data_IF_162755364107
#
_entry.id   IF_162755364107
#
_cell.length_a   1.000
_cell.length_b   1.000
_cell.length_c   1.000
_cell.angle_alpha   90.00
_cell.angle_beta   90.00
_cell.angle_gamma   90.00
#
_symmetry.space_group_name_H-M   'P 1'
#
loop_
_entity.id
_entity.type
_entity.pdbx_description
1 polymer ?
2 non-polymer ?
3 water ?
#
# COMPACT_ATOMS: atom_id res chain seq x y z
N UNK A 6 -13.28 6.84 -26.67
CA UNK A 6 -13.36 8.25 -27.00
C UNK A 6 -13.32 9.11 -25.72
N UNK A 7 -12.75 10.31 -25.80
CA UNK A 7 -12.64 11.22 -24.65
C UNK A 7 -13.94 11.45 -23.94
N UNK A 8 -14.99 11.69 -24.69
CA UNK A 8 -16.31 12.00 -24.12
C UNK A 8 -16.82 10.95 -23.16
N UNK A 9 -16.61 9.68 -23.50
CA UNK A 9 -17.05 8.58 -22.66
C UNK A 9 -16.26 8.55 -21.34
N UNK A 10 -14.93 8.70 -21.41
CA UNK A 10 -14.11 8.64 -20.19
C UNK A 10 -14.31 9.90 -19.34
N UNK A 11 -14.55 11.05 -19.96
CA UNK A 11 -14.84 12.29 -19.22
C UNK A 11 -16.13 12.08 -18.43
N UNK A 12 -17.16 11.49 -19.06
CA UNK A 12 -18.42 11.24 -18.39
C UNK A 12 -18.21 10.29 -17.20
N UNK A 13 -17.35 9.25 -17.36
CA UNK A 13 -17.11 8.35 -16.20
C UNK A 13 -16.43 9.12 -15.06
N UNK A 14 -15.44 9.98 -15.39
CA UNK A 14 -14.69 10.68 -14.35
C UNK A 14 -15.61 11.73 -13.69
N UNK A 15 -16.45 12.40 -14.45
CA UNK A 15 -17.38 13.40 -13.91
C UNK A 15 -18.42 12.67 -13.05
N UNK A 16 -18.96 11.51 -13.54
CA UNK A 16 -19.97 10.77 -12.75
C UNK A 16 -19.37 10.34 -11.40
N UNK A 17 -18.11 9.90 -11.38
CA UNK A 17 -17.55 9.43 -10.11
C UNK A 17 -17.40 10.62 -9.14
N UNK A 18 -16.93 11.81 -9.66
CA UNK A 18 -16.82 12.95 -8.75
C UNK A 18 -18.21 13.35 -8.19
N UNK A 19 -19.25 13.26 -9.03
CA UNK A 19 -20.61 13.63 -8.57
C UNK A 19 -21.09 12.61 -7.51
N UNK A 20 -20.72 11.34 -7.67
CA UNK A 20 -21.02 10.30 -6.69
C UNK A 20 -20.34 10.68 -5.34
N UNK A 21 -19.02 10.97 -5.34
CA UNK A 21 -18.32 11.30 -4.11
C UNK A 21 -18.85 12.60 -3.47
N UNK A 22 -19.18 13.60 -4.29
CA UNK A 22 -19.72 14.89 -3.80
C UNK A 22 -21.18 14.82 -3.39
N UNK A 23 -21.85 13.69 -3.65
CA UNK A 23 -23.26 13.44 -3.30
C UNK A 23 -24.18 14.40 -4.06
N UNK A 24 -23.88 14.59 -5.35
CA UNK A 24 -24.71 15.48 -6.15
C UNK A 24 -25.37 14.68 -7.30
N UNK A 25 -26.61 15.05 -7.71
CA UNK A 25 -27.28 14.27 -8.77
C UNK A 25 -26.51 14.27 -10.08
N UNK A 26 -26.66 13.22 -10.83
CA UNK A 26 -26.04 13.07 -12.14
C UNK A 26 -27.15 13.21 -13.19
N UNK A 30 -29.60 9.07 -15.60
CA UNK A 30 -28.61 8.54 -14.66
C UNK A 30 -27.40 7.90 -15.29
N UNK A 31 -26.50 7.41 -14.43
CA UNK A 31 -25.25 6.79 -14.95
C UNK A 31 -25.49 5.48 -15.70
N UNK A 32 -24.62 5.18 -16.66
CA UNK A 32 -24.71 3.92 -17.44
C UNK A 32 -24.38 2.72 -16.51
N UNK A 33 -24.57 1.47 -16.99
CA UNK A 33 -24.20 0.30 -16.21
C UNK A 33 -22.67 0.34 -15.92
N UNK A 34 -21.86 0.82 -16.88
CA UNK A 34 -20.41 0.90 -16.65
C UNK A 34 -20.13 1.86 -15.52
N UNK A 35 -20.75 3.04 -15.54
CA UNK A 35 -20.49 4.02 -14.52
C UNK A 35 -20.99 3.49 -13.14
N UNK A 36 -22.14 2.78 -13.12
CA UNK A 36 -22.67 2.23 -11.86
C UNK A 36 -21.66 1.22 -11.29
N UNK A 37 -21.10 0.35 -12.15
CA UNK A 37 -20.14 -0.64 -11.66
C UNK A 37 -18.87 0.05 -11.19
N UNK A 38 -18.39 1.02 -11.93
CA UNK A 38 -17.14 1.72 -11.56
C UNK A 38 -17.32 2.48 -10.24
N UNK A 39 -18.47 3.12 -10.03
CA UNK A 39 -18.71 3.87 -8.78
C UNK A 39 -18.57 2.97 -7.55
N UNK A 40 -19.12 1.77 -7.65
CA UNK A 40 -19.06 0.81 -6.56
C UNK A 40 -17.61 0.39 -6.25
N UNK A 41 -16.88 -0.06 -7.25
CA UNK A 41 -15.53 -0.57 -7.04
C UNK A 41 -14.56 0.51 -6.70
N UNK A 42 -14.63 1.67 -7.40
CA UNK A 42 -13.69 2.76 -7.10
C UNK A 42 -13.94 3.32 -5.69
N UNK A 43 -15.20 3.40 -5.23
CA UNK A 43 -15.46 3.91 -3.87
C UNK A 43 -14.89 2.97 -2.84
N UNK A 44 -14.99 1.63 -3.09
CA UNK A 44 -14.44 0.68 -2.14
C UNK A 44 -12.92 0.84 -2.05
N UNK A 45 -12.24 1.06 -3.19
CA UNK A 45 -10.80 1.30 -3.22
C UNK A 45 -10.49 2.61 -2.47
N UNK A 46 -11.25 3.66 -2.76
CA UNK A 46 -11.05 4.97 -2.14
C UNK A 46 -11.10 4.91 -0.62
N UNK A 47 -12.11 4.24 -0.04
CA UNK A 47 -12.19 4.12 1.42
C UNK A 47 -11.02 3.37 2.00
N UNK A 48 -10.48 2.36 1.28
CA UNK A 48 -9.30 1.62 1.77
C UNK A 48 -8.06 2.49 1.71
N UNK A 49 -7.90 3.29 0.66
CA UNK A 49 -6.76 4.21 0.56
C UNK A 49 -6.86 5.26 1.68
N UNK A 50 -8.06 5.81 1.89
CA UNK A 50 -8.23 6.83 2.94
C UNK A 50 -7.87 6.29 4.32
N UNK A 51 -8.16 5.01 4.63
CA UNK A 51 -7.79 4.47 5.93
C UNK A 51 -6.27 4.19 5.98
N UNK A 52 -5.70 3.57 4.93
CA UNK A 52 -4.28 3.20 4.97
C UNK A 52 -3.33 4.38 4.84
N UNK A 53 -3.75 5.44 4.19
CA UNK A 53 -2.93 6.63 3.99
C UNK A 53 -3.43 7.83 4.78
N UNK A 54 -4.20 7.62 5.88
CA UNK A 54 -4.78 8.73 6.63
C UNK A 54 -3.78 9.80 7.05
N UNK A 55 -2.71 9.42 7.76
CA UNK A 55 -1.74 10.41 8.25
C UNK A 55 -1.05 11.10 7.09
N UNK A 56 -0.73 10.35 6.03
CA UNK A 56 -0.07 10.87 4.84
C UNK A 56 -0.95 11.95 4.18
N UNK A 57 -2.23 11.65 3.94
CA UNK A 57 -3.17 12.55 3.29
C UNK A 57 -3.42 13.81 4.14
N UNK A 58 -3.45 13.66 5.47
CA UNK A 58 -3.68 14.82 6.35
C UNK A 58 -2.50 15.79 6.39
N UNK A 59 -1.30 15.38 5.96
CA UNK A 59 -0.11 16.24 6.01
C UNK A 59 0.05 17.15 4.81
N UNK A 60 -0.77 16.99 3.77
CA UNK A 60 -0.61 17.76 2.54
C UNK A 60 -1.89 18.54 2.26
N UNK A 61 -1.78 19.89 2.11
CA UNK A 61 -2.97 20.74 1.87
C UNK A 61 -3.13 20.90 0.36
N UNK A 62 -4.36 20.74 -0.16
CA UNK A 62 -4.63 20.87 -1.60
C UNK A 62 -5.49 22.11 -1.77
N UNK A 63 -4.83 23.28 -1.93
CA UNK A 63 -5.56 24.55 -1.88
C UNK A 63 -5.88 25.18 -3.22
N UNK A 64 -5.49 24.55 -4.33
CA UNK A 64 -5.79 25.09 -5.65
C UNK A 64 -5.85 23.96 -6.66
N UNK A 65 -6.55 24.20 -7.78
CA UNK A 65 -6.64 23.26 -8.88
C UNK A 65 -5.22 22.98 -9.44
N UNK A 66 -4.34 24.01 -9.50
CA UNK A 66 -2.97 23.77 -9.96
C UNK A 66 -2.20 22.83 -9.03
N UNK A 67 -2.38 22.96 -7.71
CA UNK A 67 -1.76 22.03 -6.75
C UNK A 67 -2.32 20.60 -7.00
N UNK A 68 -3.65 20.47 -7.18
CA UNK A 68 -4.26 19.18 -7.44
C UNK A 68 -3.69 18.53 -8.74
N UNK A 69 -3.49 19.34 -9.80
CA UNK A 69 -2.92 18.81 -11.05
C UNK A 69 -1.50 18.31 -10.84
N UNK A 70 -0.66 19.09 -10.16
CA UNK A 70 0.73 18.71 -9.90
C UNK A 70 0.77 17.42 -9.06
N UNK A 71 -0.08 17.32 -8.03
CA UNK A 71 -0.10 16.11 -7.17
C UNK A 71 -0.55 14.91 -8.00
N UNK A 72 -1.59 15.10 -8.81
CA UNK A 72 -2.10 14.04 -9.66
C UNK A 72 -0.99 13.53 -10.62
N UNK A 73 -0.26 14.45 -11.25
CA UNK A 73 0.82 14.04 -12.18
C UNK A 73 1.88 13.22 -11.45
N UNK A 74 2.29 13.66 -10.24
CA UNK A 74 3.31 12.93 -9.49
C UNK A 74 2.80 11.54 -9.12
N UNK A 75 1.52 11.43 -8.72
CA UNK A 75 0.94 10.13 -8.34
C UNK A 75 0.90 9.21 -9.51
N UNK A 76 0.46 9.69 -10.68
CA UNK A 76 0.43 8.83 -11.87
C UNK A 76 1.82 8.34 -12.27
N UNK A 77 2.85 9.20 -12.12
CA UNK A 77 4.22 8.79 -12.45
C UNK A 77 4.67 7.61 -11.62
N UNK A 78 4.29 7.58 -10.32
CA UNK A 78 4.66 6.45 -9.45
C UNK A 78 3.78 5.23 -9.70
N UNK A 79 2.47 5.44 -9.94
CA UNK A 79 1.56 4.33 -10.17
C UNK A 79 1.96 3.51 -11.41
N UNK A 80 2.47 4.18 -12.44
CA UNK A 80 2.78 3.50 -13.70
C UNK A 80 4.28 3.45 -14.03
N UNK A 81 5.13 3.58 -13.01
CA UNK A 81 6.60 3.60 -13.12
C UNK A 81 7.22 2.38 -13.80
N UNK A 82 6.59 1.23 -13.65
CA UNK A 82 7.09 -0.01 -14.26
C UNK A 82 6.54 -0.27 -15.71
N UNK A 83 5.75 0.65 -16.22
CA UNK A 83 5.16 0.55 -17.56
C UNK A 83 4.01 -0.44 -17.68
N UNK A 84 3.55 -1.03 -16.56
CA UNK A 84 2.46 -2.00 -16.59
C UNK A 84 1.10 -1.31 -16.44
N UNK A 85 0.11 -1.78 -17.19
CA UNK A 85 -1.26 -1.31 -17.04
C UNK A 85 -2.10 -2.53 -16.74
N UNK A 86 -3.05 -2.39 -15.81
CA UNK A 86 -4.03 -3.42 -15.54
C UNK A 86 -5.31 -2.70 -15.02
N UNK A 87 -6.45 -3.43 -14.93
CA UNK A 87 -7.69 -2.77 -14.53
C UNK A 87 -7.66 -2.23 -13.12
N UNK A 88 -6.93 -2.89 -12.22
CA UNK A 88 -6.84 -2.40 -10.83
C UNK A 88 -6.19 -1.04 -10.77
N UNK A 89 -5.14 -0.85 -11.59
CA UNK A 89 -4.45 0.46 -11.63
C UNK A 89 -5.37 1.55 -12.19
N UNK A 90 -6.18 1.20 -13.19
CA UNK A 90 -7.13 2.16 -13.76
C UNK A 90 -8.19 2.53 -12.71
N UNK A 91 -8.71 1.57 -11.93
CA UNK A 91 -9.69 1.90 -10.87
C UNK A 91 -9.09 2.83 -9.83
N UNK A 92 -7.81 2.60 -9.51
CA UNK A 92 -7.13 3.47 -8.54
C UNK A 92 -7.07 4.94 -8.99
N UNK A 93 -7.03 5.20 -10.30
CA UNK A 93 -7.03 6.62 -10.78
C UNK A 93 -8.33 7.29 -10.35
N UNK A 94 -9.45 6.59 -10.48
CA UNK A 94 -10.73 7.17 -10.09
C UNK A 94 -10.81 7.34 -8.57
N UNK A 95 -10.35 6.32 -7.80
CA UNK A 95 -10.30 6.48 -6.34
C UNK A 95 -9.48 7.73 -5.92
N UNK A 96 -8.39 7.96 -6.65
CA UNK A 96 -7.52 9.08 -6.40
C UNK A 96 -8.21 10.41 -6.68
N UNK A 97 -8.91 10.56 -7.84
CA UNK A 97 -9.62 11.82 -8.08
C UNK A 97 -10.71 12.06 -7.02
N UNK A 98 -11.29 10.99 -6.44
CA UNK A 98 -12.27 11.18 -5.36
C UNK A 98 -11.61 11.78 -4.13
N UNK A 99 -10.38 11.34 -3.82
CA UNK A 99 -9.65 11.89 -2.67
C UNK A 99 -9.27 13.35 -2.93
N UNK A 100 -8.81 13.65 -4.16
CA UNK A 100 -8.45 15.04 -4.50
C UNK A 100 -9.65 15.98 -4.38
N UNK A 101 -10.84 15.52 -4.84
CA UNK A 101 -11.99 16.44 -4.80
C UNK A 101 -12.45 16.68 -3.37
N UNK A 102 -12.30 15.65 -2.48
CA UNK A 102 -12.69 15.84 -1.08
C UNK A 102 -11.75 16.86 -0.42
N UNK A 103 -10.44 16.76 -0.73
CA UNK A 103 -9.51 17.73 -0.15
C UNK A 103 -9.76 19.11 -0.69
N UNK A 104 -10.00 19.26 -2.00
CA UNK A 104 -10.26 20.58 -2.59
C UNK A 104 -11.55 21.18 -2.04
N UNK A 105 -12.61 20.37 -1.84
CA UNK A 105 -13.86 20.92 -1.28
C UNK A 105 -13.57 21.59 0.10
N UNK A 106 -12.76 20.93 0.94
CA UNK A 106 -12.45 21.43 2.27
C UNK A 106 -11.42 22.55 2.27
N UNK A 107 -10.44 22.47 1.37
CA UNK A 107 -9.28 23.35 1.45
C UNK A 107 -9.07 24.37 0.34
N UNK A 108 -9.81 24.30 -0.80
CA UNK A 108 -9.60 25.22 -1.95
C UNK A 108 -9.68 26.67 -1.46
N UNK A 109 -8.58 27.43 -1.62
CA UNK A 109 -8.53 28.79 -1.07
C UNK A 109 -9.54 29.69 -1.76
N UNK A 110 -9.76 29.50 -3.06
CA UNK A 110 -10.77 30.28 -3.80
C UNK A 110 -11.88 29.28 -4.22
N UNK A 111 -12.87 28.97 -3.37
CA UNK A 111 -13.89 27.97 -3.76
C UNK A 111 -14.57 28.26 -5.08
N UNK A 112 -14.66 27.23 -5.92
CA UNK A 112 -15.31 27.31 -7.21
C UNK A 112 -16.09 26.03 -7.40
N UNK A 113 -17.44 26.12 -7.44
CA UNK A 113 -18.25 24.91 -7.58
C UNK A 113 -17.98 24.12 -8.86
N UNK A 114 -17.39 24.73 -9.89
CA UNK A 114 -17.09 24.01 -11.14
C UNK A 114 -15.74 23.26 -11.12
N UNK A 115 -14.97 23.36 -10.03
CA UNK A 115 -13.63 22.72 -9.96
C UNK A 115 -13.66 21.23 -10.31
N UNK A 116 -14.72 20.51 -9.91
CA UNK A 116 -14.76 19.08 -10.23
C UNK A 116 -14.77 18.80 -11.74
N UNK A 117 -15.29 19.77 -12.51
CA UNK A 117 -15.30 19.68 -13.97
C UNK A 117 -13.86 19.74 -14.54
N UNK A 118 -13.00 20.52 -13.92
CA UNK A 118 -11.60 20.64 -14.36
C UNK A 118 -10.78 19.42 -13.94
N UNK A 119 -10.99 18.89 -12.70
CA UNK A 119 -10.29 17.70 -12.25
C UNK A 119 -10.68 16.52 -13.15
N UNK A 120 -12.01 16.33 -13.42
CA UNK A 120 -12.37 15.17 -14.27
C UNK A 120 -11.84 15.30 -15.72
N UNK A 121 -11.65 16.51 -16.23
CA UNK A 121 -11.04 16.73 -17.53
C UNK A 121 -9.58 16.23 -17.52
N UNK A 122 -8.76 16.67 -16.50
CA UNK A 122 -7.35 16.26 -16.57
C UNK A 122 -7.19 14.74 -16.22
N UNK A 123 -8.17 14.14 -15.55
CA UNK A 123 -8.16 12.68 -15.29
C UNK A 123 -8.50 11.95 -16.59
N UNK A 124 -9.53 12.44 -17.32
CA UNK A 124 -9.88 11.86 -18.63
C UNK A 124 -8.73 11.98 -19.66
N UNK A 125 -8.05 13.13 -19.64
CA UNK A 125 -6.90 13.37 -20.52
C UNK A 125 -5.80 12.35 -20.22
N UNK A 126 -5.53 12.11 -18.93
CA UNK A 126 -4.46 11.13 -18.57
C UNK A 126 -4.86 9.72 -19.02
N UNK A 127 -6.08 9.32 -18.72
CA UNK A 127 -6.52 7.96 -19.06
C UNK A 127 -6.54 7.74 -20.54
N UNK A 128 -7.09 8.71 -21.31
CA UNK A 128 -7.18 8.51 -22.75
C UNK A 128 -5.80 8.41 -23.40
N UNK A 129 -4.91 9.35 -23.10
CA UNK A 129 -3.60 9.42 -23.70
C UNK A 129 -2.60 8.40 -23.24
N UNK A 130 -2.73 7.93 -21.98
CA UNK A 130 -1.72 7.02 -21.45
C UNK A 130 -2.18 5.58 -21.35
N UNK A 131 -3.48 5.37 -21.22
CA UNK A 131 -4.02 4.00 -21.10
C UNK A 131 -5.09 3.64 -22.14
N UNK A 132 -5.48 4.60 -22.99
CA UNK A 132 -6.56 4.41 -23.95
C UNK A 132 -6.38 3.22 -24.88
N UNK A 133 -5.17 3.05 -25.43
CA UNK A 133 -4.92 1.94 -26.36
C UNK A 133 -5.02 0.59 -25.65
N UNK A 134 -4.44 0.49 -24.44
CA UNK A 134 -4.54 -0.73 -23.66
C UNK A 134 -6.01 -1.02 -23.35
N UNK A 135 -6.81 0.04 -23.03
CA UNK A 135 -8.22 -0.17 -22.70
C UNK A 135 -8.98 -0.76 -23.89
N UNK A 136 -8.80 -0.20 -25.09
CA UNK A 136 -9.48 -0.69 -26.28
C UNK A 136 -9.09 -2.17 -26.58
N UNK A 137 -7.79 -2.47 -26.54
CA UNK A 137 -7.31 -3.84 -26.80
C UNK A 137 -7.80 -4.85 -25.78
N UNK A 138 -8.19 -4.37 -24.56
CA UNK A 138 -8.68 -5.25 -23.52
C UNK A 138 -10.21 -5.20 -23.35
N UNK A 139 -10.91 -4.72 -24.38
CA UNK A 139 -12.35 -4.79 -24.40
C UNK A 139 -13.12 -3.52 -24.15
N UNK A 140 -12.41 -2.42 -23.90
CA UNK A 140 -13.04 -1.15 -23.58
C UNK A 140 -13.72 -1.20 -22.23
N UNK A 141 -14.64 -0.26 -22.00
CA UNK A 141 -15.36 -0.20 -20.75
C UNK A 141 -16.53 -1.18 -20.72
N UNK A 142 -17.25 -1.33 -21.84
CA UNK A 142 -18.41 -2.18 -21.88
C UNK A 142 -18.10 -3.68 -22.03
N UNK A 143 -16.98 -4.01 -22.65
CA UNK A 143 -16.61 -5.43 -22.83
C UNK A 143 -15.33 -5.84 -22.11
N UNK A 144 -14.77 -4.95 -21.33
CA UNK A 144 -13.53 -5.24 -20.61
C UNK A 144 -13.75 -4.97 -19.14
N UNK A 145 -13.83 -3.68 -18.82
CA UNK A 145 -14.00 -3.28 -17.43
C UNK A 145 -15.26 -3.87 -16.80
N UNK A 146 -16.42 -3.68 -17.43
CA UNK A 146 -17.69 -4.13 -16.85
C UNK A 146 -17.71 -5.61 -16.67
N UNK A 147 -17.23 -6.34 -17.69
CA UNK A 147 -17.22 -7.77 -17.62
C UNK A 147 -16.37 -8.30 -16.44
N UNK A 148 -15.26 -7.62 -16.14
CA UNK A 148 -14.39 -8.06 -15.06
C UNK A 148 -14.96 -7.73 -13.68
N UNK A 149 -15.55 -6.53 -13.55
CA UNK A 149 -15.93 -6.03 -12.23
C UNK A 149 -17.39 -6.10 -11.88
N UNK A 150 -18.27 -6.40 -12.82
CA UNK A 150 -19.71 -6.45 -12.50
C UNK A 150 -20.01 -7.58 -11.53
N UNK A 151 -21.14 -7.45 -10.80
CA UNK A 151 -21.47 -8.47 -9.80
C UNK A 151 -21.51 -9.85 -10.38
N UNK A 152 -21.17 -10.82 -9.52
CA UNK A 152 -21.12 -12.23 -9.85
C UNK A 152 -22.53 -12.83 -10.07
N UNK B 6 13.21 -9.12 26.28
CA UNK B 6 13.17 -7.67 26.52
C UNK B 6 13.06 -6.91 25.19
N UNK B 7 12.44 -5.73 25.23
CA UNK B 7 12.23 -4.94 24.02
C UNK B 7 13.54 -4.66 23.27
N UNK B 8 14.56 -4.23 23.99
CA UNK B 8 15.85 -3.89 23.41
C UNK B 8 16.44 -4.96 22.52
N UNK B 9 16.35 -6.20 22.99
CA UNK B 9 16.88 -7.33 22.24
C UNK B 9 16.11 -7.54 20.95
N UNK B 10 14.74 -7.45 21.01
CA UNK B 10 13.95 -7.69 19.81
C UNK B 10 14.11 -6.53 18.82
N UNK B 11 14.23 -5.32 19.33
CA UNK B 11 14.47 -4.14 18.47
C UNK B 11 15.76 -4.36 17.68
N UNK B 12 16.82 -4.82 18.37
CA UNK B 12 18.09 -5.05 17.69
C UNK B 12 17.94 -6.18 16.63
N UNK B 13 17.14 -7.22 16.90
CA UNK B 13 16.95 -8.27 15.86
C UNK B 13 16.23 -7.68 14.64
N UNK B 14 15.17 -6.86 14.87
CA UNK B 14 14.43 -6.28 13.77
C UNK B 14 15.30 -5.30 13.00
N UNK B 15 16.12 -4.51 13.68
CA UNK B 15 17.01 -3.55 13.02
C UNK B 15 18.08 -4.31 12.22
N UNK B 16 18.65 -5.38 12.81
CA UNK B 16 19.68 -6.16 12.09
C UNK B 16 19.08 -6.77 10.80
N UNK B 17 17.83 -7.26 10.86
CA UNK B 17 17.26 -7.90 9.67
C UNK B 17 17.02 -6.84 8.58
N UNK B 18 16.53 -5.62 8.96
CA UNK B 18 16.34 -4.54 7.95
C UNK B 18 17.71 -4.18 7.32
N UNK B 19 18.77 -4.13 8.13
CA UNK B 19 20.10 -3.78 7.59
C UNK B 19 20.58 -4.87 6.63
N UNK B 20 20.25 -6.13 6.92
CA UNK B 20 20.59 -7.25 6.05
C UNK B 20 19.84 -7.07 4.70
N UNK B 21 18.51 -6.82 4.73
CA UNK B 21 17.73 -6.65 3.50
C UNK B 21 18.23 -5.46 2.68
N UNK B 22 18.54 -4.34 3.37
CA UNK B 22 19.04 -3.12 2.71
C UNK B 22 20.48 -3.19 2.26
N UNK B 23 21.20 -4.27 2.62
CA UNK B 23 22.60 -4.51 2.28
C UNK B 23 23.50 -3.45 2.90
N UNK B 24 23.22 -3.08 4.16
CA UNK B 24 24.04 -2.08 4.81
C UNK B 24 24.76 -2.68 6.03
N UNK B 25 26.03 -2.28 6.30
CA UNK B 25 26.77 -2.89 7.41
C UNK B 25 26.09 -2.66 8.76
N UNK B 26 26.30 -3.60 9.65
CA UNK B 26 25.75 -3.53 11.01
C UNK B 26 26.90 -3.20 11.95
N UNK B 29 31.13 -5.24 16.14
CA UNK B 29 31.57 -6.63 15.88
C UNK B 29 30.50 -7.53 15.27
N UNK B 30 29.46 -6.92 14.71
CA UNK B 30 28.44 -7.62 13.96
C UNK B 30 27.28 -8.21 14.72
N UNK B 31 26.38 -8.83 13.95
CA UNK B 31 25.17 -9.44 14.57
C UNK B 31 25.47 -10.63 15.46
N UNK B 32 24.64 -10.85 16.46
CA UNK B 32 24.77 -11.97 17.39
C UNK B 32 24.51 -13.30 16.63
N UNK B 33 24.80 -14.44 17.26
CA UNK B 33 24.52 -15.73 16.65
C UNK B 33 23.00 -15.86 16.35
N UNK B 34 22.17 -15.32 17.24
CA UNK B 34 20.71 -15.36 17.03
C UNK B 34 20.34 -14.61 15.78
N UNK B 35 20.87 -13.37 15.64
CA UNK B 35 20.56 -12.57 14.50
C UNK B 35 21.10 -13.24 13.20
N UNK B 36 22.30 -13.85 13.27
CA UNK B 36 22.87 -14.53 12.08
C UNK B 36 21.95 -15.67 11.62
N UNK B 37 21.45 -16.47 12.60
CA UNK B 37 20.59 -17.59 12.24
C UNK B 37 19.26 -17.06 11.66
N UNK B 38 18.72 -16.03 12.31
CA UNK B 38 17.41 -15.49 11.88
C UNK B 38 17.50 -14.90 10.49
N UNK B 39 18.61 -14.23 10.16
CA UNK B 39 18.75 -13.59 8.84
C UNK B 39 18.61 -14.62 7.72
N UNK B 40 19.22 -15.78 7.93
CA UNK B 40 19.15 -16.81 6.94
C UNK B 40 17.74 -17.40 6.76
N UNK B 41 17.09 -17.77 7.85
CA UNK B 41 15.77 -18.40 7.76
C UNK B 41 14.71 -17.43 7.33
N UNK B 42 14.75 -16.18 7.87
CA UNK B 42 13.73 -15.18 7.48
C UNK B 42 13.86 -14.79 6.00
N UNK B 43 15.07 -14.71 5.51
CA UNK B 43 15.26 -14.38 4.06
C UNK B 43 14.67 -15.49 3.18
N UNK B 44 14.87 -16.76 3.60
CA UNK B 44 14.31 -17.86 2.82
C UNK B 44 12.79 -17.79 2.77
N UNK B 45 12.18 -17.47 3.91
CA UNK B 45 10.72 -17.34 3.97
C UNK B 45 10.26 -16.14 3.13
N UNK B 46 10.98 -15.03 3.23
CA UNK B 46 10.66 -13.81 2.47
C UNK B 46 10.60 -14.06 0.96
N UNK B 47 11.61 -14.75 0.41
CA UNK B 47 11.61 -15.04 -1.02
C UNK B 47 10.44 -15.93 -1.43
N UNK B 48 10.03 -16.86 -0.56
CA UNK B 48 8.89 -17.73 -0.88
C UNK B 48 7.59 -16.95 -0.87
N UNK B 49 7.44 -16.02 0.09
CA UNK B 49 6.25 -15.19 0.17
C UNK B 49 6.20 -14.29 -1.06
N UNK B 50 7.34 -13.68 -1.43
CA UNK B 50 7.33 -12.77 -2.60
C UNK B 50 6.83 -13.46 -3.87
N UNK B 51 7.24 -14.73 -4.06
CA UNK B 51 6.81 -15.47 -5.24
C UNK B 51 5.35 -15.89 -5.15
N UNK B 52 4.94 -16.48 -4.01
CA UNK B 52 3.58 -17.00 -3.89
C UNK B 52 2.50 -15.96 -3.75
N UNK B 53 2.85 -14.80 -3.19
CA UNK B 53 1.88 -13.74 -2.97
C UNK B 53 2.15 -12.54 -3.89
N UNK B 54 2.79 -12.75 -5.04
CA UNK B 54 3.11 -11.65 -5.95
C UNK B 54 1.92 -10.73 -6.30
N UNK B 55 0.79 -11.28 -6.76
CA UNK B 55 -0.37 -10.44 -7.11
C UNK B 55 -0.91 -9.66 -5.92
N UNK B 56 -0.95 -10.31 -4.78
CA UNK B 56 -1.41 -9.71 -3.54
C UNK B 56 -0.48 -8.55 -3.14
N UNK B 57 0.84 -8.79 -3.13
CA UNK B 57 1.83 -7.76 -2.77
C UNK B 57 1.79 -6.56 -3.70
N UNK B 58 1.53 -6.77 -5.00
CA UNK B 58 1.45 -5.66 -5.97
C UNK B 58 0.18 -4.80 -5.81
N UNK B 59 -0.76 -5.19 -4.93
CA UNK B 59 -2.00 -4.42 -4.72
C UNK B 59 -1.81 -3.21 -3.80
N UNK B 60 -0.62 -2.99 -3.22
CA UNK B 60 -0.43 -1.84 -2.32
C UNK B 60 0.67 -0.92 -2.82
N UNK B 61 0.66 0.33 -2.34
CA UNK B 61 1.69 1.32 -2.65
C UNK B 61 2.11 1.89 -1.28
N UNK B 62 3.29 1.51 -0.79
CA UNK B 62 3.76 1.85 0.56
C UNK B 62 4.42 3.21 0.56
N UNK B 63 3.57 4.25 0.52
CA UNK B 63 3.99 5.66 0.34
C UNK B 63 4.56 6.31 1.60
N UNK B 64 4.37 5.70 2.77
CA UNK B 64 4.86 6.30 4.01
C UNK B 64 5.04 5.25 5.10
N UNK B 65 5.79 5.60 6.16
CA UNK B 65 6.03 4.76 7.35
C UNK B 65 4.67 4.43 8.00
N UNK B 66 3.78 5.43 8.11
CA UNK B 66 2.46 5.15 8.70
C UNK B 66 1.65 4.13 7.88
N UNK B 67 1.73 4.23 6.55
CA UNK B 67 1.05 3.23 5.68
C UNK B 67 1.69 1.83 5.93
N UNK B 68 3.04 1.75 6.01
CA UNK B 68 3.70 0.49 6.31
C UNK B 68 3.23 -0.11 7.65
N UNK B 69 3.07 0.74 8.68
CA UNK B 69 2.57 0.26 9.99
C UNK B 69 1.17 -0.31 9.89
N UNK B 70 0.26 0.39 9.21
CA UNK B 70 -1.11 -0.06 9.08
C UNK B 70 -1.17 -1.38 8.30
N UNK B 71 -0.36 -1.50 7.22
CA UNK B 71 -0.36 -2.75 6.43
C UNK B 71 0.21 -3.88 7.26
N UNK B 72 1.33 -3.60 7.98
CA UNK B 72 1.93 -4.61 8.89
C UNK B 72 0.90 -5.10 9.92
N UNK B 73 0.13 -4.19 10.53
CA UNK B 73 -0.87 -4.59 11.52
C UNK B 73 -1.94 -5.50 10.88
N UNK B 74 -2.36 -5.21 9.62
CA UNK B 74 -3.37 -6.05 8.96
C UNK B 74 -2.79 -7.44 8.73
N UNK B 75 -1.50 -7.52 8.30
CA UNK B 75 -0.87 -8.81 8.07
C UNK B 75 -0.82 -9.62 9.35
N UNK B 76 -0.38 -9.00 10.44
CA UNK B 76 -0.33 -9.69 11.74
C UNK B 76 -1.68 -10.18 12.21
N UNK B 77 -2.75 -9.38 11.96
CA UNK B 77 -4.10 -9.82 12.36
C UNK B 77 -4.50 -11.11 11.70
N UNK B 78 -4.15 -11.28 10.41
CA UNK B 78 -4.48 -12.52 9.71
C UNK B 78 -3.56 -13.66 10.11
N UNK B 79 -2.25 -13.38 10.28
CA UNK B 79 -1.29 -14.40 10.63
C UNK B 79 -1.60 -15.06 11.97
N UNK B 80 -2.12 -14.28 12.93
CA UNK B 80 -2.35 -14.80 14.27
C UNK B 80 -3.81 -14.88 14.68
N UNK B 81 -4.72 -14.89 13.70
CA UNK B 81 -6.18 -14.91 13.85
C UNK B 81 -6.69 -16.06 14.73
N UNK B 82 -6.03 -17.21 14.66
CA UNK B 82 -6.46 -18.41 15.40
C UNK B 82 -5.85 -18.51 16.82
N UNK B 83 -5.07 -17.51 17.23
CA UNK B 83 -4.44 -17.47 18.54
C UNK B 83 -3.26 -18.41 18.72
N UNK B 84 -2.79 -19.06 17.64
CA UNK B 84 -1.66 -19.97 17.73
C UNK B 84 -0.33 -19.24 17.49
N UNK B 85 0.68 -19.59 18.26
CA UNK B 85 2.01 -19.06 18.05
C UNK B 85 2.93 -20.25 17.89
N UNK B 86 3.87 -20.15 16.92
CA UNK B 86 4.93 -21.13 16.76
C UNK B 86 6.15 -20.38 16.15
N UNK B 87 7.34 -21.04 16.11
CA UNK B 87 8.53 -20.32 15.63
C UNK B 87 8.43 -19.95 14.17
N UNK B 88 7.75 -20.78 13.36
CA UNK B 88 7.63 -20.44 11.93
C UNK B 88 6.82 -19.15 11.73
N UNK B 89 5.77 -18.95 12.55
CA UNK B 89 5.00 -17.72 12.48
C UNK B 89 5.84 -16.50 12.92
N UNK B 90 6.70 -16.69 13.93
CA UNK B 90 7.56 -15.58 14.38
C UNK B 90 8.56 -15.23 13.27
N UNK B 91 9.12 -16.23 12.56
CA UNK B 91 10.03 -15.90 11.43
C UNK B 91 9.30 -15.14 10.34
N UNK B 92 8.02 -15.51 10.11
CA UNK B 92 7.22 -14.81 9.09
C UNK B 92 7.04 -13.30 9.38
N UNK B 93 7.08 -12.92 10.66
CA UNK B 93 6.99 -11.48 11.00
C UNK B 93 8.19 -10.74 10.41
N UNK B 94 9.37 -11.32 10.57
CA UNK B 94 10.58 -10.69 10.04
C UNK B 94 10.58 -10.71 8.52
N UNK B 95 10.10 -11.82 7.90
CA UNK B 95 9.99 -11.84 6.43
C UNK B 95 9.08 -10.70 5.92
N UNK B 96 7.95 -10.40 6.64
CA UNK B 96 7.10 -9.28 6.20
C UNK B 96 7.71 -7.90 6.47
N UNK B 97 8.49 -7.77 7.55
CA UNK B 97 9.30 -6.54 7.76
C UNK B 97 10.22 -6.28 6.52
N UNK B 98 10.81 -7.36 6.00
CA UNK B 98 11.71 -7.25 4.84
C UNK B 98 10.97 -6.85 3.58
N UNK B 99 9.75 -7.41 3.38
CA UNK B 99 8.95 -7.04 2.21
C UNK B 99 8.54 -5.56 2.32
N UNK B 100 8.10 -5.13 3.52
CA UNK B 100 7.69 -3.73 3.71
C UNK B 100 8.84 -2.77 3.47
N UNK B 101 10.04 -3.15 3.91
CA UNK B 101 11.17 -2.21 3.73
C UNK B 101 11.56 -2.12 2.24
N UNK B 102 11.41 -3.23 1.47
CA UNK B 102 11.70 -3.18 0.03
C UNK B 102 10.70 -2.28 -0.70
N UNK B 103 9.41 -2.41 -0.32
CA UNK B 103 8.40 -1.55 -0.91
C UNK B 103 8.62 -0.12 -0.51
N UNK B 104 8.90 0.19 0.77
CA UNK B 104 9.15 1.59 1.17
C UNK B 104 10.37 2.19 0.47
N UNK B 105 11.44 1.38 0.26
CA UNK B 105 12.64 1.93 -0.44
C UNK B 105 12.22 2.46 -1.82
N UNK B 106 11.36 1.71 -2.52
CA UNK B 106 10.93 2.04 -3.86
C UNK B 106 9.83 3.09 -3.91
N UNK B 107 8.92 3.04 -2.95
CA UNK B 107 7.70 3.84 -3.03
C UNK B 107 7.53 4.97 -2.04
N UNK B 108 8.34 5.06 -0.97
CA UNK B 108 8.14 6.11 0.06
C UNK B 108 8.22 7.50 -0.56
N UNK B 109 7.26 8.39 -0.24
CA UNK B 109 7.27 9.77 -0.76
C UNK B 109 8.04 10.63 0.23
N UNK B 110 9.03 11.39 -0.25
CA UNK B 110 10.04 12.10 0.55
C UNK B 110 10.80 11.03 1.39
N UNK B 111 11.67 10.23 0.75
CA UNK B 111 12.44 9.22 1.51
C UNK B 111 13.20 9.83 2.70
N UNK B 112 13.32 9.06 3.77
CA UNK B 112 13.97 9.50 4.99
C UNK B 112 14.81 8.33 5.48
N UNK B 113 16.14 8.51 5.55
CA UNK B 113 17.03 7.43 6.00
C UNK B 113 16.71 6.91 7.42
N UNK B 114 16.02 7.68 8.26
CA UNK B 114 15.65 7.23 9.62
C UNK B 114 14.37 6.36 9.69
N UNK B 115 13.75 6.08 8.53
CA UNK B 115 12.54 5.27 8.41
C UNK B 115 12.72 3.87 9.02
N UNK B 116 13.90 3.28 8.80
CA UNK B 116 14.25 1.96 9.28
C UNK B 116 14.14 1.81 10.77
N UNK B 117 14.48 2.85 11.49
CA UNK B 117 14.39 2.91 12.93
C UNK B 117 12.91 2.73 13.37
N UNK B 118 11.98 3.40 12.69
CA UNK B 118 10.57 3.33 13.01
C UNK B 118 9.99 1.96 12.69
N UNK B 119 10.36 1.33 11.55
CA UNK B 119 9.89 0.00 11.21
C UNK B 119 10.36 -1.01 12.28
N UNK B 120 11.65 -0.87 12.69
CA UNK B 120 12.19 -1.81 13.71
C UNK B 120 11.40 -1.73 15.00
N UNK B 121 11.04 -0.50 15.38
CA UNK B 121 10.32 -0.27 16.59
C UNK B 121 8.93 -0.92 16.54
N UNK B 122 8.16 -0.70 15.47
CA UNK B 122 6.79 -1.26 15.50
C UNK B 122 6.80 -2.81 15.33
N UNK B 123 7.87 -3.37 14.77
CA UNK B 123 7.96 -4.85 14.69
C UNK B 123 8.28 -5.37 16.09
N UNK B 124 9.23 -4.73 16.76
CA UNK B 124 9.57 -5.10 18.12
C UNK B 124 8.38 -4.96 19.11
N UNK B 125 7.58 -3.87 18.94
CA UNK B 125 6.41 -3.65 19.75
C UNK B 125 5.41 -4.79 19.56
N UNK B 126 5.20 -5.20 18.30
CA UNK B 126 4.23 -6.29 18.05
C UNK B 126 4.72 -7.59 18.70
N UNK B 127 5.99 -7.93 18.45
CA UNK B 127 6.53 -9.19 18.95
C UNK B 127 6.53 -9.24 20.46
N UNK B 128 6.96 -8.16 21.10
CA UNK B 128 7.03 -8.18 22.55
C UNK B 128 5.66 -8.32 23.21
N UNK B 129 4.71 -7.49 22.78
CA UNK B 129 3.37 -7.46 23.36
C UNK B 129 2.49 -8.63 23.03
N UNK B 130 2.68 -9.23 21.85
CA UNK B 130 1.77 -10.28 21.42
C UNK B 130 2.37 -11.67 21.50
N UNK B 131 3.69 -11.78 21.41
CA UNK B 131 4.34 -13.09 21.44
C UNK B 131 5.43 -13.25 22.49
N UNK B 132 5.74 -12.17 23.23
CA UNK B 132 6.84 -12.17 24.17
C UNK B 132 6.80 -13.25 25.24
N UNK B 133 5.62 -13.46 25.83
CA UNK B 133 5.49 -14.46 26.88
C UNK B 133 5.69 -15.88 26.34
N UNK B 134 5.10 -16.16 25.17
CA UNK B 134 5.29 -17.45 24.52
C UNK B 134 6.78 -17.66 24.20
N UNK B 135 7.48 -16.59 23.76
CA UNK B 135 8.89 -16.73 23.43
C UNK B 135 9.71 -17.12 24.66
N UNK B 136 9.53 -16.44 25.76
CA UNK B 136 10.25 -16.74 27.00
C UNK B 136 9.98 -18.19 27.49
N UNK B 137 8.72 -18.59 27.52
CA UNK B 137 8.35 -19.96 27.94
C UNK B 137 8.89 -21.03 27.02
N UNK B 138 9.20 -20.66 25.75
CA UNK B 138 9.75 -21.63 24.81
C UNK B 138 11.27 -21.51 24.61
N UNK B 139 11.92 -20.85 25.56
CA UNK B 139 13.38 -20.83 25.56
C UNK B 139 14.03 -19.53 25.19
N UNK B 140 13.24 -18.53 24.82
CA UNK B 140 13.80 -17.27 24.38
C UNK B 140 14.47 -17.40 23.03
N UNK B 141 15.23 -16.37 22.67
CA UNK B 141 15.93 -16.39 21.40
C UNK B 141 17.18 -17.26 21.45
N UNK B 142 17.91 -17.21 22.56
CA UNK B 142 19.15 -17.96 22.69
C UNK B 142 18.98 -19.45 23.00
N UNK B 143 17.91 -19.80 23.72
CA UNK B 143 17.67 -21.22 24.05
C UNK B 143 16.44 -21.82 23.41
N UNK B 144 15.78 -21.08 22.53
CA UNK B 144 14.59 -21.56 21.87
C UNK B 144 14.77 -21.44 20.38
N UNK B 145 14.74 -20.20 19.89
CA UNK B 145 14.85 -19.97 18.47
C UNK B 145 16.17 -20.52 17.88
N UNK B 146 17.29 -20.14 18.48
CA UNK B 146 18.59 -20.56 17.93
C UNK B 146 18.75 -22.05 17.97
N UNK B 147 18.33 -22.68 19.07
CA UNK B 147 18.44 -24.12 19.19
C UNK B 147 17.64 -24.85 18.11
N UNK B 148 16.46 -24.33 17.76
CA UNK B 148 15.64 -24.98 16.75
C UNK B 148 16.18 -24.79 15.33
N UNK B 149 16.69 -23.59 15.03
CA UNK B 149 17.02 -23.28 13.65
C UNK B 149 18.50 -23.32 13.28
N UNK B 150 19.42 -23.36 14.25
CA UNK B 150 20.85 -23.37 13.95
C UNK B 150 21.24 -24.68 13.25
N UNK B 151 22.34 -24.68 12.49
CA UNK B 151 22.78 -25.95 11.83
C UNK B 151 23.05 -27.05 12.84
N UNK B 152 22.78 -28.31 12.48
CA UNK B 152 23.00 -29.44 13.39
C UNK B 152 24.48 -29.86 13.41
X LIG C 1 1.40 13.13 -3.37
X LIG C 1 0.79 13.11 -1.96
X LIG C 1 -0.65 13.56 -1.90
X LIG C 1 -2.54 14.39 -0.63
X LIG C 1 -1.21 13.99 -0.70
X LIG C 1 0.13 10.68 -1.90
X LIG C 1 0.67 9.73 -2.75
X LIG C 1 -0.12 8.72 -3.28
X LIG C 1 -1.47 8.65 -2.95
X LIG C 1 -2.03 9.60 -2.10
X LIG C 1 -1.24 10.61 -1.58
X LIG C 1 -2.36 7.71 -3.40
X LIG C 1 -3.22 6.20 -5.04
X LIG C 1 -3.60 5.14 -4.00
X LIG C 1 -2.26 4.46 -3.73
X LIG C 1 -1.27 5.62 -3.69
X LIG C 1 -1.91 3.55 -4.83
X LIG C 1 -2.27 2.26 -4.85
X LIG C 1 -1.84 1.57 -5.92
X LIG C 1 -2.05 0.13 -6.08
X LIG C 1 -0.71 -0.59 -6.28
X LIG C 1 1.76 11.57 -0.30
X LIG C 1 1.97 10.18 0.23
X LIG C 1 1.80 10.12 1.68
X LIG C 1 -1.46 13.56 -3.03
X LIG C 1 -2.78 13.96 -2.96
X LIG C 1 -3.30 14.38 -1.77
X LIG C 1 -4.96 14.88 -1.69
X LIG C 1 0.94 11.73 -1.37
X LIG C 1 -1.94 6.79 -4.43
X LIG C 1 -2.95 1.76 -3.96
X LIG C 1 -2.94 -0.18 -7.29
X LIG C 1 -2.28 -1.38 -7.95
X LIG C 1 -0.83 -1.20 -7.63
X LIG C 1 2.28 12.52 0.25
X LIG D 1 -2.75 -5.51 3.50
X LIG D 1 -2.10 -6.06 2.24
X LIG D 1 -0.58 -6.06 2.23
X LIG D 1 1.52 -5.96 3.40
X LIG D 1 0.14 -5.96 3.41
X LIG D 1 -2.35 -8.54 2.77
X LIG D 1 -1.20 -9.28 2.59
X LIG D 1 -0.92 -10.36 3.41
X LIG D 1 -1.81 -10.69 4.44
X LIG D 1 -2.96 -9.95 4.63
X LIG D 1 -3.23 -8.87 3.80
X LIG D 1 -1.68 -11.72 5.34
X LIG D 1 -0.85 -13.61 4.11
X LIG D 1 -1.48 -14.83 4.82
X LIG D 1 -1.64 -14.43 6.27
X LIG D 1 -0.49 -13.45 6.52
X LIG D 1 -1.64 -15.58 7.17
X LIG D 1 -2.74 -16.37 7.29
X LIG D 1 -2.59 -17.44 8.11
X LIG D 1 -3.66 -18.44 8.26
X LIG D 1 -4.95 -17.80 8.77
X LIG D 1 -3.33 -7.55 0.74
X LIG D 1 -3.91 -8.90 0.39
X LIG D 1 -3.40 -9.38 -0.92
X LIG D 1 0.12 -6.17 1.03
X LIG D 1 1.50 -6.16 1.01
X LIG D 1 2.19 -6.05 2.20
X LIG D 1 3.93 -6.05 2.20
X LIG D 1 -2.64 -7.42 1.91
X LIG D 1 -0.55 -12.62 5.25
X LIG D 1 -3.79 -16.11 6.71
X LIG D 1 -3.38 -19.42 9.41
X LIG D 1 -3.73 -18.65 10.67
X LIG D 1 -4.62 -17.55 10.21
X LIG D 1 -3.40 -6.63 -0.07
#
# INVERSE_FOLDING_TARGET
GMTDCEFGYIYRLAQDYLQCVLQIPQPGSGPSKTSRVLQNVAFSVQKEVEKNLKSCLDNVNVVSVDTARTLFNQVMEKEFEDGIINWGRIVTIFAFEGILIKKLLRQQIAPDVDTYKEISYFVAEFIMNNTGEWIRQNGGWENGFVKKFEPK
GMTDCEFGYIYRLAQDYLQCVLQIPQPGSGPSKTSRVLQNVAFSVQKEVEKNLKSCLDNVNVVSVDTARTLFNQVMEKEFEDGIINWGRIVTIFAFEGILIKKLLRQQIAPDVDTYKEISYFVAEFIMNNTGEWIRQNGGWENGFVKKFEPK
A1ILU C1 C2 C3 C7 C8 C11 C12 C13 C14 C15 C16 O17 C19 C20 C21 C22 N23 C24 N26 C27 C31 C32 C34 C35 C4 C5 C6 CL9 N10 C18 O25 C28 C29 N30 O33
A1ILU C1 C2 C3 C7 C8 C11 C12 C13 C14 C15 C16 O17 C19 C20 C21 C22 N23 C24 N26 C27 C31 C32 C34 C35 C4 C5 C6 CL9 N10 C18 O25 C28 C29 N30 O33
#
